data_IF_451226411494
#
_entry.id   IF_451226411494
#
_cell.length_a   1.000
_cell.length_b   1.000
_cell.length_c   1.000
_cell.angle_alpha   90.00
_cell.angle_beta   90.00
_cell.angle_gamma   90.00
#
_symmetry.space_group_name_H-M   'P 1'
#
loop_
_entity.id
_entity.type
_entity.pdbx_description
1 polymer ?
#
# COMPACT_ATOMS: atom_id res chain seq x y z
N UNK A 1 -42.51 -27.88 58.77
CA UNK A 1 -41.98 -29.78 59.05
C UNK A 1 -42.26 -30.03 57.78
N UNK A 2 -41.25 -31.00 57.62
CA UNK A 2 -40.23 -31.52 56.44
C UNK A 2 -40.63 -32.98 55.77
N UNK A 3 -40.39 -33.63 54.38
CA UNK A 3 -40.49 -34.59 54.30
C UNK A 3 -41.75 -35.19 53.74
N UNK A 4 -41.08 -35.33 52.22
CA UNK A 4 -41.84 -36.63 51.94
C UNK A 4 -40.75 -37.07 50.78
N UNK A 5 -40.08 -38.44 51.02
CA UNK A 5 -39.71 -38.87 49.91
C UNK A 5 -40.29 -40.16 49.35
N UNK A 6 -39.96 -40.51 48.26
CA UNK A 6 -39.74 -42.06 47.25
C UNK A 6 -39.04 -42.00 45.86
N UNK A 7 -38.18 -41.87 45.31
CA UNK A 7 -37.88 -44.14 45.07
C UNK A 7 -37.90 -44.35 44.25
N UNK A 8 -37.03 -45.12 43.32
CA UNK A 8 -37.18 -46.07 42.51
C UNK A 8 -37.26 -45.35 40.51
N UNK A 9 -36.61 -45.92 39.43
CA UNK A 9 -35.73 -46.76 39.70
C UNK A 9 -34.46 -46.98 38.95
N UNK A 10 -33.40 -48.12 38.76
CA UNK A 10 -32.14 -48.09 37.59
C UNK A 10 -32.68 -47.92 36.27
N UNK A 11 -31.57 -47.58 35.46
CA UNK A 11 -31.61 -47.57 34.26
C UNK A 11 -29.67 -47.76 33.53
N UNK A 12 -28.79 -48.24 34.07
CA UNK A 12 -27.37 -48.39 33.29
C UNK A 12 -27.21 -48.62 32.11
N UNK A 13 -26.76 -47.26 31.12
CA UNK A 13 -26.74 -47.77 29.49
C UNK A 13 -25.29 -47.35 29.45
N UNK A 14 -25.08 -48.34 29.13
CA UNK A 14 -23.25 -48.37 28.19
C UNK A 14 -22.87 -46.67 26.98
N UNK A 15 -21.89 -46.29 28.07
CA UNK A 15 -21.46 -45.36 27.09
C UNK A 15 -20.78 -45.58 26.44
N UNK A 16 -21.33 -46.21 24.72
CA UNK A 16 -20.69 -46.29 23.62
C UNK A 16 -19.71 -45.09 23.54
N UNK A 17 -18.31 -44.93 23.17
CA UNK A 17 -17.49 -43.99 22.84
C UNK A 17 -17.60 -43.72 21.55
N UNK A 18 -18.58 -42.25 21.51
CA UNK A 18 -18.61 -41.76 20.16
C UNK A 18 -18.06 -40.95 20.54
N UNK A 19 -16.56 -40.79 19.34
CA UNK A 19 -15.21 -39.88 19.69
C UNK A 19 -16.34 -38.79 19.16
N UNK A 20 -16.21 -37.57 20.01
CA UNK A 20 -16.12 -36.32 19.63
C UNK A 20 -15.33 -35.93 18.20
N UNK A 21 -15.46 -36.00 16.90
CA UNK A 21 -15.33 -35.70 15.82
C UNK A 21 -15.33 -34.16 16.22
N UNK A 22 -14.38 -33.08 16.76
CA UNK A 22 -14.27 -31.76 16.66
C UNK A 22 -14.09 -30.99 15.75
N UNK A 23 -15.63 -30.22 15.58
CA UNK A 23 -15.49 -29.56 14.03
C UNK A 23 -14.33 -29.00 13.18
N UNK A 24 -13.93 -29.36 12.48
CA UNK A 24 -12.51 -28.85 11.50
C UNK A 24 -12.96 -27.61 11.77
N UNK A 25 -12.72 -26.40 12.53
CA UNK A 25 -12.73 -25.37 12.09
C UNK A 25 -13.19 -24.80 10.41
N UNK A 26 -14.49 -24.09 10.06
CA UNK A 26 -14.65 -24.14 8.96
C UNK A 26 -13.71 -22.63 8.45
N UNK A 27 -12.87 -22.76 7.46
CA UNK A 27 -11.91 -21.85 7.46
C UNK A 27 -12.61 -20.76 6.32
N UNK A 28 -12.51 -19.99 7.47
CA UNK A 28 -13.33 -18.47 7.16
C UNK A 28 -12.24 -17.81 6.25
N UNK A 29 -12.62 -16.63 5.50
CA UNK A 29 -11.61 -16.65 4.22
C UNK A 29 -11.00 -15.07 4.83
N UNK A 30 -10.92 -15.61 6.04
CA UNK A 30 -9.83 -14.25 6.74
C UNK A 30 -8.67 -14.73 7.15
N UNK A 31 -7.37 -14.07 7.51
CA UNK A 31 -6.20 -14.32 7.96
C UNK A 31 -6.28 -14.81 9.66
N UNK A 32 -5.93 -16.19 9.70
CA UNK A 32 -5.58 -16.09 11.08
C UNK A 32 -4.51 -15.10 11.33
N UNK A 33 -4.62 -14.06 12.26
CA UNK A 33 -3.43 -12.91 13.32
C UNK A 33 -2.91 -13.53 14.27
N UNK A 34 -3.04 -14.98 14.78
CA UNK A 34 -2.73 -15.61 16.13
C UNK A 34 -1.30 -16.15 16.02
N UNK A 35 -0.74 -16.06 16.41
CA UNK A 35 0.91 -16.27 16.61
C UNK A 35 1.22 -17.47 16.71
N UNK A 36 1.50 -18.51 15.54
CA UNK A 36 1.91 -19.59 15.47
C UNK A 36 3.15 -20.24 14.83
N UNK A 37 3.91 -21.51 15.03
CA UNK A 37 5.10 -21.52 14.48
C UNK A 37 5.31 -21.83 13.01
N UNK A 38 6.18 -21.58 12.04
CA UNK A 38 6.48 -22.35 10.81
C UNK A 38 5.65 -23.19 10.71
N UNK A 39 6.04 -23.95 11.33
CA UNK A 39 5.45 -25.75 10.54
C UNK A 39 3.71 -25.81 11.20
N UNK A 40 3.21 -24.48 11.65
CA UNK A 40 1.65 -24.87 11.53
C UNK A 40 1.43 -23.80 10.36
N UNK A 41 2.18 -23.05 9.54
CA UNK A 41 1.20 -22.36 8.62
C UNK A 41 1.16 -23.31 6.87
N UNK A 42 0.39 -23.42 6.48
CA UNK A 42 0.16 -24.29 5.21
C UNK A 42 -0.44 -23.13 4.20
N UNK A 43 0.04 -23.28 3.06
CA UNK A 43 -0.48 -22.75 1.79
C UNK A 43 -2.28 -22.68 1.61
N UNK A 44 -2.53 -21.92 1.22
CA UNK A 44 -3.47 -21.76 0.81
C UNK A 44 -4.66 -21.69 -0.79
N UNK A 45 -3.68 -21.97 -1.51
CA UNK A 45 -3.58 -21.83 -3.04
C UNK A 45 -2.98 -22.40 -3.47
N UNK A 46 -2.77 -22.24 -4.78
CA UNK A 46 -1.74 -23.04 -5.74
C UNK A 46 -0.51 -22.61 -6.17
N UNK A 47 0.83 -22.86 -5.86
CA UNK A 47 1.96 -22.64 -6.12
C UNK A 47 2.55 -23.41 -7.46
N UNK A 48 2.97 -22.36 -8.55
CA UNK A 48 3.75 -23.14 -9.17
C UNK A 48 5.34 -23.51 -8.61
N UNK A 49 5.80 -25.14 -9.58
CA UNK A 49 6.95 -25.48 -9.16
C UNK A 49 8.41 -24.82 -10.20
N UNK A 50 8.22 -23.06 -9.86
CA UNK A 50 9.14 -22.66 -10.98
C UNK A 50 9.83 -21.67 -9.99
N UNK A 51 11.34 -21.36 -11.11
CA UNK A 51 12.09 -20.27 -10.35
C UNK A 51 11.47 -18.79 -10.21
N UNK A 52 12.10 -17.87 -9.88
CA UNK A 52 11.67 -16.57 -9.66
C UNK A 52 10.39 -16.18 -9.01
N UNK A 53 9.96 -14.90 -8.65
CA UNK A 53 8.98 -14.83 -7.28
C UNK A 53 7.55 -15.36 -7.65
N UNK A 54 7.33 -15.70 -6.07
CA UNK A 54 6.08 -16.53 -6.64
C UNK A 54 4.71 -15.75 -5.20
N UNK A 55 3.91 -15.58 -5.48
CA UNK A 55 2.38 -14.95 -4.49
C UNK A 55 1.86 -16.24 -3.89
N UNK A 56 2.58 -16.31 -2.69
CA UNK A 56 1.51 -17.58 -1.92
C UNK A 56 0.78 -17.32 -0.61
N UNK A 57 -0.37 -17.59 -1.04
CA UNK A 57 -1.57 -17.66 -0.23
C UNK A 57 -1.50 -18.78 0.80
N UNK A 58 -1.54 -18.31 2.36
CA UNK A 58 -1.59 -19.02 3.34
C UNK A 58 -2.50 -18.70 4.54
N UNK A 59 -2.71 -19.80 5.29
CA UNK A 59 -3.61 -19.46 6.43
C UNK A 59 -3.23 -18.67 7.47
N UNK A 60 -2.21 -17.89 7.24
CA UNK A 60 -1.63 -17.49 8.86
C UNK A 60 -0.17 -16.61 8.41
N UNK A 61 -0.37 -15.02 8.27
CA UNK A 61 1.16 -14.91 7.86
C UNK A 61 2.28 -14.66 9.38
N UNK A 62 1.30 -14.81 10.66
CA UNK A 62 2.20 -14.44 11.66
C UNK A 62 3.75 -15.07 12.07
N UNK A 63 4.25 -16.32 11.34
CA UNK A 63 5.60 -17.41 11.43
C UNK A 63 6.44 -16.39 10.47
N UNK A 64 5.64 -15.73 9.39
CA UNK A 64 6.68 -14.98 8.29
C UNK A 64 7.30 -13.81 8.51
N UNK A 65 8.55 -13.81 8.38
CA UNK A 65 9.25 -12.36 7.78
C UNK A 65 9.94 -12.26 6.65
N UNK A 66 9.88 -11.01 6.54
CA UNK A 66 10.95 -10.31 5.10
C UNK A 66 12.56 -11.21 5.58
N UNK A 67 12.96 -11.20 4.19
CA UNK A 67 14.41 -12.04 4.44
C UNK A 67 14.45 -13.60 5.27
N UNK A 68 13.52 -14.47 5.74
CA UNK A 68 13.38 -15.39 6.12
C UNK A 68 13.39 -16.32 4.63
N UNK A 69 14.16 -17.00 4.83
CA UNK A 69 14.82 -18.31 3.70
C UNK A 69 13.40 -19.59 4.10
N UNK A 70 12.72 -20.04 3.35
CA UNK A 70 12.02 -20.82 3.76
C UNK A 70 11.64 -21.89 2.62
N UNK A 71 11.22 -23.40 2.96
CA UNK A 71 11.07 -24.40 2.22
C UNK A 71 9.37 -24.36 2.04
N UNK A 72 8.66 -24.23 1.38
CA UNK A 72 7.22 -24.87 1.15
C UNK A 72 7.04 -26.09 0.68
N UNK A 73 6.69 -27.12 1.36
CA UNK A 73 6.77 -28.55 0.54
C UNK A 73 5.38 -29.88 0.71
N UNK A 74 5.21 -30.24 -0.25
CA UNK A 74 3.98 -31.66 -0.56
C UNK A 74 4.52 -32.75 -0.57
N UNK A 75 3.91 -33.63 -0.44
CA UNK A 75 4.35 -35.13 -0.39
C UNK A 75 5.13 -35.71 0.66
N UNK A 76 4.75 -36.91 1.10
CA UNK A 76 5.14 -37.81 2.03
C UNK A 76 6.26 -38.89 1.69
N UNK A 77 6.68 -39.05 0.42
CA UNK A 77 7.98 -39.90 0.08
C UNK A 77 8.99 -39.16 -1.14
N UNK A 78 9.88 -39.86 -0.77
CA UNK A 78 10.90 -39.67 -1.84
C UNK A 78 10.37 -39.01 -3.34
N UNK A 79 9.64 -39.82 -3.73
CA UNK A 79 9.06 -40.36 -5.02
C UNK A 79 7.71 -38.91 -5.33
N UNK A 80 6.82 -38.39 -4.39
CA UNK A 80 6.08 -37.69 -4.42
C UNK A 80 6.15 -36.13 -3.79
N UNK A 81 7.52 -36.36 -3.15
CA UNK A 81 7.94 -34.88 -2.79
C UNK A 81 7.96 -33.93 -3.92
N UNK A 82 7.59 -32.84 -3.37
CA UNK A 82 7.90 -31.73 -4.70
C UNK A 82 7.63 -30.07 -3.34
N UNK A 83 8.54 -29.14 -4.02
CA UNK A 83 8.97 -28.06 -2.84
C UNK A 83 9.27 -27.09 -4.01
N UNK A 84 9.05 -25.70 -3.56
CA UNK A 84 10.11 -24.55 -3.76
C UNK A 84 10.72 -24.08 -2.83
N UNK A 85 11.64 -23.36 -2.73
CA UNK A 85 12.66 -22.72 -2.17
C UNK A 85 13.13 -21.78 -2.29
N UNK A 86 13.34 -20.50 -1.07
CA UNK A 86 13.57 -18.89 -1.30
C UNK A 86 13.35 -18.14 -0.39
N UNK A 87 14.07 -17.01 -0.60
CA UNK A 87 13.94 -15.58 0.58
C UNK A 87 12.16 -15.40 0.22
N UNK A 88 11.44 -15.36 1.82
CA UNK A 88 10.39 -14.16 1.78
C UNK A 88 10.13 -12.77 1.58
N UNK A 89 9.53 -11.94 0.79
CA UNK A 89 9.68 -10.63 0.14
C UNK A 89 8.65 -10.08 1.35
N UNK A 90 8.12 -9.34 0.18
CA UNK A 90 6.80 -8.60 1.10
C UNK A 90 5.77 -9.70 1.55
N UNK A 91 5.44 -9.45 2.96
CA UNK A 91 3.96 -10.55 3.29
C UNK A 91 3.07 -9.06 3.56
N UNK A 92 1.55 -9.74 2.91
CA UNK A 92 0.13 -8.62 2.48
C UNK A 92 -0.45 -9.76 2.88
N UNK A 93 -2.01 -9.35 3.53
CA UNK A 93 -3.47 -10.07 3.43
C UNK A 93 -3.11 -11.32 3.00
N UNK A 94 -2.65 -11.83 4.07
CA UNK A 94 -2.66 -13.36 3.91
C UNK A 94 -1.70 -13.78 2.60
N UNK A 95 -0.77 -13.10 1.50
CA UNK A 95 0.17 -13.40 0.79
C UNK A 95 1.52 -13.05 1.61
N UNK A 96 2.87 -14.00 1.48
CA UNK A 96 3.93 -14.01 1.09
C UNK A 96 4.51 -13.81 -0.43
N UNK A 97 5.01 -13.41 -0.13
CA UNK A 97 6.12 -13.18 -1.85
C UNK A 97 7.07 -14.05 -1.58
N UNK A 98 7.67 -15.23 -2.05
CA UNK A 98 8.82 -15.83 -2.08
C UNK A 98 9.88 -15.56 -3.09
N UNK A 99 10.84 -15.20 -3.36
CA UNK A 99 11.47 -15.28 -4.48
C UNK A 99 12.44 -16.68 -4.24
N UNK A 100 11.20 -17.60 -5.36
CA UNK A 100 12.19 -18.78 -5.54
C UNK A 100 13.58 -18.80 -6.29
N UNK A 101 14.36 -19.32 -5.78
CA UNK A 101 15.95 -19.91 -5.89
C UNK A 101 16.14 -21.58 -6.38
N UNK A 102 15.34 -22.06 -5.86
CA UNK A 102 15.40 -23.54 -5.96
C UNK A 102 13.75 -24.52 -5.99
N UNK A 103 13.93 -25.30 -6.54
CA UNK A 103 12.76 -26.37 -7.00
C UNK A 103 13.27 -27.81 -7.34
N UNK A 104 12.07 -28.11 -6.48
CA UNK A 104 12.17 -29.71 -6.82
C UNK A 104 10.66 -30.72 -7.14
N UNK A 105 10.86 -31.56 -8.03
CA UNK A 105 9.73 -32.00 -9.06
C UNK A 105 9.14 -30.60 -10.16
N UNK A 106 7.86 -30.84 -10.83
CA UNK A 106 7.17 -30.13 -11.59
C UNK A 106 5.81 -30.11 -10.85
N UNK A 107 4.78 -29.16 -11.82
CA UNK A 107 3.88 -28.82 -11.62
C UNK A 107 3.46 -27.76 -10.56
N UNK A 108 2.77 -28.45 -9.76
CA UNK A 108 1.91 -27.14 -8.56
C UNK A 108 1.93 -27.64 -7.53
N UNK A 109 2.25 -27.16 -6.68
CA UNK A 109 1.78 -27.09 -5.05
C UNK A 109 0.64 -27.02 -4.27
N UNK A 110 -0.16 -28.38 -3.77
CA UNK A 110 -1.10 -27.25 -3.23
C UNK A 110 -0.94 -28.01 -1.58
N UNK A 111 -1.59 -27.47 -0.90
CA UNK A 111 -1.33 -27.47 0.95
C UNK A 111 0.17 -27.94 1.41
N UNK A 112 0.65 -27.68 0.79
CA UNK A 112 2.28 -27.35 1.19
C UNK A 112 2.67 -26.81 2.60
N UNK A 113 3.09 -28.05 3.40
CA UNK A 113 3.72 -27.26 4.75
C UNK A 113 4.88 -26.09 4.45
N UNK A 114 5.16 -25.56 5.42
CA UNK A 114 6.42 -24.76 5.44
C UNK A 114 7.31 -25.12 6.59
N UNK A 115 8.60 -24.92 6.28
CA UNK A 115 9.83 -25.35 7.22
C UNK A 115 10.90 -24.15 6.88
N UNK A 116 11.97 -23.99 7.76
CA UNK A 116 12.88 -23.29 7.91
C UNK A 116 13.86 -23.66 6.58
N UNK A 117 14.29 -23.36 6.03
CA UNK A 117 15.65 -23.51 5.23
C UNK A 117 16.71 -23.18 5.46
N UNK A 118 17.89 -23.89 5.43
CA UNK A 118 19.35 -23.41 5.86
C UNK A 118 19.86 -22.73 4.51
N UNK A 119 20.54 -21.55 4.61
CA UNK A 119 21.56 -21.27 3.81
C UNK A 119 22.11 -22.58 3.23
N UNK A 120 22.27 -22.85 2.19
CA UNK A 120 22.88 -24.41 1.50
C UNK A 120 24.44 -24.07 1.29
N UNK A 121 25.19 -24.30 2.34
CA UNK A 121 26.92 -24.05 2.25
C UNK A 121 27.46 -24.15 1.35
N UNK A 122 28.18 -23.95 0.57
CA UNK A 122 29.02 -24.79 -0.65
C UNK A 122 28.87 -26.01 -0.68
N UNK A 123 28.52 -26.72 -1.67
CA UNK A 123 28.85 -28.48 -2.01
C UNK A 123 30.33 -28.76 -1.66
N UNK A 124 30.73 -29.58 -0.72
CA UNK A 124 32.12 -29.96 -0.56
C UNK A 124 32.60 -30.77 -1.65
N UNK A 125 33.51 -30.94 -1.70
CA UNK A 125 34.53 -31.41 -3.22
C UNK A 125 33.92 -32.93 -3.37
N UNK A 126 33.52 -33.27 -4.53
CA UNK A 126 33.16 -34.97 -4.66
C UNK A 126 34.55 -35.84 -3.79
N UNK A 127 34.29 -36.50 -3.52
CA UNK A 127 35.65 -37.15 -3.22
C UNK A 127 36.52 -38.13 -4.72
N UNK A 128 38.19 -38.20 -4.42
CA UNK A 128 38.89 -38.56 -5.44
C UNK A 128 38.15 -40.06 -5.97
N UNK A 129 38.04 -40.19 -7.32
CA UNK A 129 37.76 -41.28 -7.84
C UNK A 129 39.44 -42.05 -8.19
N UNK A 130 39.84 -43.37 -7.69
CA UNK A 130 41.08 -43.66 -8.05
C UNK A 130 41.49 -43.75 -9.46
N UNK A 131 43.19 -43.38 -9.32
CA UNK A 131 43.68 -42.59 -10.71
C UNK A 131 43.47 -43.53 -12.38
N UNK A 132 43.46 -43.28 -12.93
CA UNK A 132 44.12 -42.88 -14.43
C UNK A 132 44.89 -42.35 -14.86
N UNK A 133 45.55 -41.93 -16.55
CA UNK A 133 46.91 -41.57 -16.70
C UNK A 133 46.60 -39.97 -16.92
N UNK A 134 47.82 -39.32 -17.26
CA UNK A 134 48.02 -37.87 -17.69
C UNK A 134 47.63 -37.46 -18.29
N UNK A 135 46.69 -36.05 -18.45
CA UNK A 135 46.36 -35.55 -19.34
C UNK A 135 46.88 -34.31 -19.46
N UNK A 136 46.83 -33.55 -20.34
CA UNK A 136 47.65 -31.98 -20.55
C UNK A 136 47.05 -30.78 -19.43
N UNK A 137 48.08 -29.68 -19.61
CA UNK A 137 47.19 -29.06 -18.49
C UNK A 137 46.20 -28.15 -19.31
N UNK A 138 45.13 -27.97 -18.58
CA UNK A 138 44.78 -27.46 -18.26
C UNK A 138 44.35 -25.62 -18.27
N UNK A 139 43.87 -24.86 -19.24
CA UNK A 139 44.06 -23.46 -19.28
C UNK A 139 43.21 -23.14 -17.94
N UNK A 140 43.69 -21.53 -16.95
CA UNK A 140 43.11 -21.44 -15.66
C UNK A 140 41.23 -20.94 -15.98
N UNK A 141 40.37 -21.88 -15.26
CA UNK A 141 39.15 -20.77 -15.05
C UNK A 141 38.95 -19.61 -15.34
N UNK A 142 38.11 -19.00 -15.94
CA UNK A 142 37.53 -17.15 -16.20
C UNK A 142 37.27 -17.14 -14.72
N UNK A 143 37.26 -15.69 -14.44
CA UNK A 143 36.87 -15.50 -12.82
C UNK A 143 35.05 -15.56 -12.98
N UNK A 144 34.49 -15.75 -12.32
CA UNK A 144 32.80 -15.98 -12.26
C UNK A 144 32.62 -13.74 -12.52
N UNK A 145 31.51 -13.97 -13.66
CA UNK A 145 31.10 -12.53 -13.58
C UNK A 145 30.66 -12.13 -12.29
N UNK A 146 30.62 -11.06 -12.08
CA UNK A 146 30.26 -10.32 -10.90
C UNK A 146 28.68 -10.07 -10.91
N UNK A 147 28.04 -10.46 -9.73
CA UNK A 147 26.47 -10.51 -9.47
C UNK A 147 25.91 -9.03 -10.02
N UNK A 148 24.80 -9.02 -10.58
CA UNK A 148 24.16 -7.59 -10.94
C UNK A 148 23.81 -7.35 -9.47
N UNK A 149 24.01 -5.80 -9.15
CA UNK A 149 23.48 -5.11 -8.27
C UNK A 149 22.16 -5.28 -8.11
N UNK A 150 21.30 -5.33 -7.19
CA UNK A 150 20.66 -5.55 -6.40
C UNK A 150 19.46 -3.93 -7.15
N UNK A 151 19.04 -4.50 -8.20
CA UNK A 151 17.40 -3.16 -8.47
C UNK A 151 17.53 -2.48 -7.45
N UNK A 152 17.88 -1.04 -7.49
CA UNK A 152 17.07 0.00 -6.85
C UNK A 152 15.76 -0.47 -6.32
N UNK A 153 15.23 -0.11 -4.74
CA UNK A 153 13.87 0.03 -4.42
C UNK A 153 13.10 1.11 -5.32
N UNK A 154 12.04 0.10 -5.81
CA UNK A 154 11.53 0.85 -7.19
C UNK A 154 10.65 1.85 -6.64
N UNK A 155 10.37 3.15 -7.04
CA UNK A 155 10.05 4.45 -6.66
C UNK A 155 8.45 4.45 -5.56
N UNK A 156 8.42 4.38 -4.15
CA UNK A 156 7.71 4.72 -3.11
C UNK A 156 7.37 6.18 -3.46
N UNK A 157 6.42 6.25 -4.57
CA UNK A 157 6.04 7.77 -4.41
C UNK A 157 5.65 8.33 -3.58
N UNK A 158 6.01 9.28 -3.48
CA UNK A 158 5.42 10.18 -2.26
C UNK A 158 4.04 10.73 -2.52
N UNK A 159 3.01 11.23 -2.04
CA UNK A 159 1.51 11.45 -2.65
C UNK A 159 1.04 12.41 -1.23
N UNK A 160 0.10 13.04 -1.79
CA UNK A 160 -0.78 13.66 -0.32
C UNK A 160 -2.36 13.71 -1.30
N UNK A 161 -3.54 14.28 -0.67
CA UNK A 161 -4.59 14.34 -0.80
C UNK A 161 -5.11 14.96 0.29
N UNK A 162 -5.25 16.87 -0.04
CA UNK A 162 -6.04 17.41 1.33
C UNK A 162 -7.11 17.74 0.94
N UNK A 163 -7.43 18.64 1.39
CA UNK A 163 -9.02 19.42 0.98
C UNK A 163 -9.44 20.21 2.23
N UNK A 164 -9.66 21.80 1.62
CA UNK A 164 -10.62 22.61 2.32
C UNK A 164 -12.19 22.55 2.35
N UNK A 165 -13.74 21.92 3.83
CA UNK A 165 -14.55 22.10 3.73
C UNK A 165 -15.34 23.56 4.11
N UNK A 166 -14.29 24.48 4.26
CA UNK A 166 -14.91 25.86 4.82
C UNK A 166 -14.84 26.95 3.17
N UNK A 167 -15.71 27.73 3.12
CA UNK A 167 -15.59 29.23 2.29
C UNK A 167 -14.65 29.97 2.46
N UNK A 168 -13.59 29.95 1.43
CA UNK A 168 -12.61 31.14 1.57
C UNK A 168 -12.80 32.22 0.74
N UNK A 169 -12.97 33.29 1.39
CA UNK A 169 -12.94 34.56 0.67
C UNK A 169 -11.79 35.41 0.63
N UNK A 170 -11.88 36.38 -0.48
CA UNK A 170 -10.95 37.20 -1.06
C UNK A 170 -11.15 38.25 0.30
N UNK A 171 -9.95 38.45 0.83
CA UNK A 171 -10.15 39.62 1.89
C UNK A 171 -9.86 40.92 1.49
N UNK A 172 -8.94 40.92 0.69
CA UNK A 172 -8.59 42.38 -0.12
C UNK A 172 -8.42 42.20 -1.79
N UNK A 173 -8.74 43.33 -2.27
CA UNK A 173 -8.64 43.33 -4.06
C UNK A 173 -7.03 43.36 -4.44
N UNK A 174 -7.24 42.00 -5.25
CA UNK A 174 -5.67 42.46 -6.17
C UNK A 174 -4.54 42.15 -5.29
N UNK A 175 -5.27 41.26 -3.98
CA UNK A 175 -3.99 40.86 -2.73
C UNK A 175 -3.93 38.92 -2.89
N UNK A 176 -2.63 38.67 -3.33
CA UNK A 176 -2.41 36.77 -3.18
C UNK A 176 -2.38 37.03 -1.71
N UNK A 177 -3.55 35.65 -2.25
CA UNK A 177 -3.64 34.79 -0.81
C UNK A 177 -3.56 33.47 -1.22
N UNK A 178 -2.80 32.80 -0.10
CA UNK A 178 -3.08 31.16 -0.55
C UNK A 178 -4.25 30.22 0.06
N UNK A 179 -4.70 29.24 -1.18
CA UNK A 179 -5.29 28.19 -0.64
C UNK A 179 -5.13 27.73 0.62
N UNK A 180 -5.89 27.47 1.90
CA UNK A 180 -5.80 27.02 2.89
C UNK A 180 -6.44 25.87 2.69
N UNK A 181 -6.22 24.33 3.69
CA UNK A 181 -6.46 22.92 3.78
C UNK A 181 -6.79 22.67 5.41
N UNK A 182 -7.96 22.16 5.48
CA UNK A 182 -8.68 21.96 6.97
C UNK A 182 -8.49 20.84 7.37
N UNK A 183 -8.47 20.17 6.23
CA UNK A 183 -8.64 17.82 6.17
C UNK A 183 -6.81 17.80 6.10
N UNK A 184 -6.01 17.10 6.67
CA UNK A 184 -4.82 17.42 6.39
C UNK A 184 -4.49 15.89 7.24
N UNK A 185 -5.09 15.80 8.47
CA UNK A 185 -4.31 14.82 9.11
C UNK A 185 -4.75 12.93 8.08
N UNK A 186 -3.77 12.80 7.71
CA UNK A 186 -3.42 11.10 7.09
C UNK A 186 -4.54 9.92 7.91
N UNK A 187 -5.82 9.43 6.95
CA UNK A 187 -6.34 8.10 7.57
C UNK A 187 -7.92 9.40 8.05
N UNK A 188 -7.54 10.33 8.13
CA UNK A 188 -9.24 11.21 8.47
C UNK A 188 -9.93 11.82 7.12
N UNK A 189 -11.10 11.30 7.67
CA UNK A 189 -12.06 12.09 6.57
C UNK A 189 -11.70 12.45 4.96
N UNK A 190 -10.82 11.02 4.65
CA UNK A 190 -10.94 10.68 3.47
C UNK A 190 -9.09 11.39 3.04
N UNK A 191 -8.40 11.82 3.76
CA UNK A 191 -6.81 12.34 3.44
C UNK A 191 -5.84 11.02 3.70
N UNK A 192 -5.32 11.13 2.43
CA UNK A 192 -4.57 10.02 2.29
C UNK A 192 -2.70 10.36 1.76
N UNK A 193 -1.97 10.26 2.70
CA UNK A 193 -1.08 10.82 2.29
C UNK A 193 0.65 9.96 2.95
N UNK A 194 1.40 10.43 2.24
CA UNK A 194 2.94 9.48 2.61
C UNK A 194 4.19 9.99 2.11
N UNK A 195 4.63 10.38 2.79
CA UNK A 195 5.96 12.09 2.58
C UNK A 195 5.91 13.41 1.69
N UNK A 196 4.31 13.69 2.05
CA UNK A 196 3.91 14.78 1.79
C UNK A 196 2.77 15.45 2.99
N UNK A 197 3.07 16.39 3.66
CA UNK A 197 2.26 17.13 4.58
C UNK A 197 1.73 18.68 4.21
N UNK A 198 0.56 19.00 5.03
CA UNK A 198 0.21 20.13 4.95
C UNK A 198 0.60 21.15 6.25
N UNK A 199 1.39 21.99 6.08
CA UNK A 199 2.10 22.66 7.23
C UNK A 199 1.31 24.50 7.23
N UNK A 200 1.20 25.34 8.13
CA UNK A 200 0.92 26.42 8.06
C UNK A 200 -0.53 26.77 7.76
N UNK A 201 -1.11 25.64 7.62
CA UNK A 201 -2.70 25.75 6.63
C UNK A 201 -2.57 25.44 5.18
N UNK A 202 -1.56 26.02 4.70
CA UNK A 202 -1.53 26.28 2.89
C UNK A 202 -0.12 26.15 2.55
N UNK A 203 0.92 25.46 3.04
CA UNK A 203 2.28 24.96 2.87
C UNK A 203 2.06 23.57 2.62
N UNK A 204 2.25 23.00 1.15
CA UNK A 204 1.86 21.55 0.93
C UNK A 204 3.75 21.43 0.93
N UNK A 205 4.27 20.62 1.51
CA UNK A 205 5.34 20.46 2.33
C UNK A 205 5.71 18.69 1.44
N UNK A 206 6.88 18.49 0.76
CA UNK A 206 7.66 17.29 0.22
C UNK A 206 8.58 17.16 0.96
N UNK A 207 8.36 16.06 1.70
CA UNK A 207 9.39 14.91 2.66
C UNK A 207 10.70 14.27 1.72
N UNK A 208 10.51 14.31 0.31
CA UNK A 208 11.54 14.08 -0.29
C UNK A 208 11.93 14.58 -1.45
N UNK A 209 12.93 14.38 -2.11
CA UNK A 209 13.13 15.28 -3.75
C UNK A 209 12.47 14.65 -4.42
N UNK A 210 12.04 14.91 -5.70
CA UNK A 210 11.81 14.66 -7.04
C UNK A 210 10.89 15.17 -7.44
N UNK A 211 10.27 14.98 -8.51
CA UNK A 211 9.45 15.70 -9.54
C UNK A 211 8.10 15.05 -9.44
N UNK A 212 6.94 16.51 -8.82
CA UNK A 212 5.51 16.35 -8.37
C UNK A 212 4.50 16.93 -9.57
N UNK A 213 3.71 16.04 -9.49
CA UNK A 213 2.21 16.84 -10.36
C UNK A 213 1.35 16.97 -9.10
N UNK A 214 1.19 17.96 -9.18
CA UNK A 214 0.34 18.95 -8.60
C UNK A 214 -1.25 18.91 -9.50
N UNK A 215 -2.45 18.38 -8.62
CA UNK A 215 -3.66 18.63 -9.01
C UNK A 215 -4.84 19.42 -8.19
N UNK A 216 -5.73 20.25 -8.80
CA UNK A 216 -6.53 20.52 -7.64
C UNK A 216 -8.24 21.04 -8.67
N UNK A 217 -8.65 21.19 -7.68
CA UNK A 217 -9.88 21.13 -8.47
C UNK A 217 -10.40 22.19 -6.91
N UNK A 218 -11.07 23.55 -7.42
CA UNK A 218 -11.40 24.91 -6.70
C UNK A 218 -12.65 25.03 -7.11
N UNK A 219 -13.71 25.37 -6.40
CA UNK A 219 -15.12 25.78 -6.84
C UNK A 219 -15.44 27.12 -6.16
N UNK A 220 -15.69 27.99 -7.49
CA UNK A 220 -15.58 29.28 -8.15
C UNK A 220 -16.80 29.80 -7.93
N UNK A 221 -17.01 30.76 -7.02
CA UNK A 221 -18.40 31.26 -6.96
C UNK A 221 -18.11 33.12 -6.72
N UNK A 222 -19.20 34.18 -6.79
CA UNK A 222 -19.31 35.49 -6.19
C UNK A 222 -20.67 35.27 -6.33
N UNK A 223 -20.91 36.92 -5.49
CA UNK A 223 -22.24 37.09 -4.61
C UNK A 223 -23.01 38.02 -4.96
N UNK A 224 -22.82 38.72 -6.16
CA UNK A 224 -22.94 40.30 -6.50
C UNK A 224 -23.16 40.47 -7.57
N UNK A 225 -23.92 40.71 -8.52
CA UNK A 225 -24.26 41.30 -10.05
C UNK A 225 -22.60 41.63 -10.64
N UNK A 226 -22.42 40.84 -11.88
CA UNK A 226 -21.33 41.15 -12.66
C UNK A 226 -20.51 39.96 -13.20
N UNK A 227 -19.05 40.57 -13.56
CA UNK A 227 -18.38 38.99 -13.85
C UNK A 227 -16.86 39.58 -13.58
N UNK A 228 -16.10 38.91 -12.65
CA UNK A 228 -14.98 39.24 -12.22
C UNK A 228 -13.73 38.14 -12.65
N UNK A 229 -12.78 38.14 -12.36
CA UNK A 229 -11.56 37.26 -13.03
C UNK A 229 -11.04 37.03 -11.51
N UNK A 230 -10.64 35.66 -10.86
CA UNK A 230 -10.38 35.01 -10.37
C UNK A 230 -8.67 33.92 -11.00
N UNK A 231 -7.75 34.50 -10.21
CA UNK A 231 -6.38 34.43 -11.14
C UNK A 231 -6.31 33.20 -10.10
N UNK A 232 -5.47 32.31 -10.18
CA UNK A 232 -4.92 30.84 -10.00
C UNK A 232 -3.90 30.70 -10.45
N UNK A 233 -2.49 30.46 -9.67
CA UNK A 233 -1.42 30.29 -9.67
C UNK A 233 -0.70 29.01 -8.23
N UNK A 234 0.54 29.01 -9.05
CA UNK A 234 1.65 27.72 -7.88
C UNK A 234 2.39 28.87 -7.76
N UNK A 235 2.85 29.07 -6.31
CA UNK A 235 4.03 29.36 -5.16
C UNK A 235 4.88 28.42 -5.04
N UNK A 236 6.26 28.30 -4.89
CA UNK A 236 6.79 27.67 -4.10
C UNK A 236 8.01 28.16 -3.16
N UNK A 237 8.17 28.18 -2.16
CA UNK A 237 8.81 28.50 -1.50
C UNK A 237 9.08 30.00 -1.19
N UNK A 238 7.78 30.63 -0.98
CA UNK A 238 7.29 31.99 -1.07
C UNK A 238 7.16 32.97 -2.23
N UNK A 239 8.01 31.87 -3.58
CA UNK A 239 8.14 32.75 -4.75
C UNK A 239 7.41 32.22 -6.17
N UNK A 240 6.35 32.98 -6.44
CA UNK A 240 5.45 32.80 -7.70
C UNK A 240 6.12 31.93 -8.84
N UNK A 241 5.52 30.54 -9.01
CA UNK A 241 5.90 29.85 -10.23
C UNK A 241 6.27 30.94 -11.67
N UNK A 242 6.55 31.06 -12.50
CA UNK A 242 6.78 31.47 -13.50
C UNK A 242 5.56 31.10 -14.61
N UNK A 243 4.77 31.12 -15.07
CA UNK A 243 3.66 30.92 -16.26
C UNK A 243 2.74 29.84 -15.37
N UNK A 244 2.52 29.65 -14.63
CA UNK A 244 1.82 29.32 -13.84
C UNK A 244 0.08 29.77 -13.26
N UNK A 245 0.27 30.72 -13.70
CA UNK A 245 -1.20 31.66 -13.65
C UNK A 245 -2.52 31.24 -14.57
N UNK A 246 -3.31 31.21 -14.47
CA UNK A 246 -5.10 30.68 -14.91
C UNK A 246 -5.91 31.62 -14.39
N UNK A 247 -6.32 32.32 -15.44
CA UNK A 247 -7.59 33.36 -15.00
C UNK A 247 -8.86 32.82 -15.32
N UNK A 248 -9.94 32.54 -14.60
CA UNK A 248 -11.22 32.32 -14.43
C UNK A 248 -12.06 33.58 -14.48
N UNK A 249 -12.85 33.57 -15.61
CA UNK A 249 -14.10 34.80 -15.13
C UNK A 249 -15.28 34.13 -14.57
N UNK A 250 -15.67 34.47 -13.21
CA UNK A 250 -16.85 34.31 -12.68
C UNK A 250 -17.91 35.44 -13.05
N UNK A 251 -18.88 35.14 -12.49
CA UNK A 251 -20.22 35.43 -12.63
C UNK A 251 -21.24 34.96 -11.77
N UNK A 252 -22.13 36.10 -10.68
CA UNK A 252 -23.04 35.25 -9.75
C UNK A 252 -24.25 34.69 -10.52
N UNK A 253 -24.23 34.54 -11.67
CA UNK A 253 -25.48 33.42 -12.55
C UNK A 253 -24.71 32.14 -12.74
N UNK A 254 -23.46 31.96 -12.77
CA UNK A 254 -22.81 30.55 -12.74
C UNK A 254 -21.56 30.24 -11.95
N UNK A 255 -21.79 28.87 -10.77
CA UNK A 255 -20.93 28.29 -10.55
C UNK A 255 -20.01 28.14 -11.44
N UNK A 256 -18.27 27.92 -10.65
CA UNK A 256 -17.54 27.28 -11.79
C UNK A 256 -16.61 26.60 -11.27
N UNK A 257 -15.99 25.30 -11.79
CA UNK A 257 -14.77 24.42 -10.99
C UNK A 257 -13.28 24.54 -11.66
N UNK A 258 -12.31 25.72 -11.58
CA UNK A 258 -11.41 25.63 -11.75
C UNK A 258 -10.34 24.55 -11.29
N UNK A 259 -9.69 23.86 -12.72
CA UNK A 259 -9.21 22.52 -12.60
C UNK A 259 -7.43 22.77 -12.92
N UNK A 260 -6.56 22.72 -12.49
CA UNK A 260 -5.50 22.54 -13.18
C UNK A 260 -4.23 21.59 -12.69
N UNK A 261 -3.33 20.74 -13.38
CA UNK A 261 -2.37 20.51 -13.16
C UNK A 261 -0.50 21.37 -13.05
N UNK A 262 0.20 20.95 -12.24
CA UNK A 262 1.44 21.68 -11.97
C UNK A 262 2.18 20.80 -12.56
N UNK A 263 3.27 20.65 -13.01
CA UNK A 263 4.66 19.45 -12.59
C UNK A 263 5.79 20.22 -12.44
N UNK A 264 6.48 20.42 -11.65
CA UNK A 264 7.63 20.75 -10.76
C UNK A 264 8.31 19.79 -10.45
N UNK A 265 9.60 19.97 -10.49
CA UNK A 265 10.99 19.73 -9.22
C UNK A 265 10.94 20.22 -7.98
N UNK A 266 11.09 19.81 -6.82
CA UNK A 266 11.02 19.81 -5.51
C UNK A 266 11.76 19.40 -4.73
N UNK A 267 13.00 19.79 -3.53
CA UNK A 267 13.84 19.77 -3.12
C UNK A 267 13.16 18.90 -1.77
N UNK A 268 13.44 18.20 -0.91
CA UNK A 268 13.21 17.58 0.11
C UNK A 268 13.47 18.49 1.26
N UNK A 269 11.84 18.77 1.79
CA UNK A 269 11.95 20.22 2.61
C UNK A 269 11.27 21.43 1.74
N UNK A 270 10.89 21.56 0.46
CA UNK A 270 10.29 22.43 -0.20
C UNK A 270 8.68 22.19 0.22
N UNK A 271 8.29 23.42 -0.36
CA UNK A 271 6.77 23.50 0.28
C UNK A 271 6.54 24.48 -0.72
N UNK A 272 4.96 23.94 -1.74
CA UNK A 272 4.19 24.99 -2.39
C UNK A 272 3.01 25.15 -1.96
N UNK A 273 2.70 26.39 -2.81
CA UNK A 273 1.31 26.68 -2.00
C UNK A 273 0.35 27.14 -3.16
N UNK A 274 -0.89 26.95 -3.25
CA UNK A 274 -1.52 27.18 -4.55
C UNK A 274 -2.53 28.55 -4.13
N UNK A 275 -2.17 29.92 -5.06
CA UNK A 275 -2.42 30.85 -4.60
C UNK A 275 -3.69 31.55 -5.34
N UNK A 276 -4.03 32.22 -5.02
CA UNK A 276 -5.76 32.87 -5.48
C UNK A 276 -5.63 34.60 -5.74
N UNK A 277 -6.24 35.04 -6.45
CA UNK A 277 -6.35 36.67 -6.09
C UNK A 277 -7.61 36.90 -7.37
N UNK A 278 -8.37 38.24 -6.82
CA UNK A 278 -9.36 39.05 -7.64
C UNK A 278 -9.34 40.68 -7.42
N UNK A 279 -10.32 40.88 -8.56
CA UNK A 279 -9.88 42.31 -8.10
C UNK A 279 -11.42 42.99 -7.29
N UNK A 280 -12.08 41.56 -6.93
CA UNK A 280 -13.65 41.92 -6.44
C UNK A 280 -13.46 40.60 -4.98
N UNK A 281 -13.73 41.61 -4.12
CA UNK A 281 -13.71 40.56 -2.99
C UNK A 281 -14.82 40.19 -2.32
N UNK A 282 -16.16 40.04 -3.40
CA UNK A 282 -17.38 39.24 -3.39
C UNK A 282 -16.96 37.67 -4.27
N UNK A 283 -15.89 37.77 -4.98
CA UNK A 283 -15.17 36.71 -5.38
C UNK A 283 -14.59 35.36 -3.95
N UNK A 284 -15.23 34.28 -4.38
CA UNK A 284 -14.69 33.13 -3.27
C UNK A 284 -14.17 31.63 -3.59
N UNK A 285 -13.71 31.11 -3.27
CA UNK A 285 -13.65 29.78 -2.96
C UNK A 285 -14.67 28.80 -2.11
N UNK A 286 -15.39 28.68 -2.97
CA UNK A 286 -16.93 28.06 -2.40
C UNK A 286 -17.65 26.59 -1.58
N UNK A 287 -17.07 26.08 -0.48
CA UNK A 287 -17.83 25.20 -0.10
C UNK A 287 -19.02 24.49 -0.14
N UNK A 288 -19.17 23.16 -0.49
CA UNK A 288 -21.03 23.17 -0.79
C UNK A 288 -21.30 22.17 0.65
N UNK A 289 -22.47 22.61 0.61
CA UNK A 289 -23.39 22.24 2.06
C UNK A 289 -23.80 20.93 1.65
N UNK A 290 -24.09 19.74 2.30
CA UNK A 290 -24.59 19.08 2.07
C UNK A 290 -26.48 19.24 1.53
N UNK A 291 -26.69 18.95 0.37
CA UNK A 291 -27.99 18.65 -0.13
C UNK A 291 -28.61 17.65 0.63
N UNK A 292 -30.26 17.56 0.73
CA UNK A 292 -31.42 16.83 1.53
C UNK A 292 -32.45 16.81 -0.13
N UNK A 293 -33.05 17.18 -0.88
CA UNK A 293 -33.86 17.05 -2.67
C UNK A 293 -33.03 17.66 -3.33
N UNK A 294 -32.73 16.66 -4.45
CA UNK A 294 -32.00 15.65 -4.08
C UNK A 294 -30.82 14.99 -3.42
N UNK A 295 -31.07 14.06 -2.22
CA UNK A 295 -30.01 13.80 -1.86
C UNK A 295 -28.51 13.90 -2.24
N UNK A 296 -27.55 15.14 -1.53
CA UNK A 296 -26.38 14.92 -2.20
C UNK A 296 -25.08 15.34 -1.10
N UNK A 297 -23.95 14.44 -1.36
CA UNK A 297 -23.05 15.08 0.13
C UNK A 297 -22.57 16.63 0.10
N UNK A 298 -21.85 17.11 0.90
CA UNK A 298 -21.09 18.28 0.94
C UNK A 298 -19.94 18.01 -0.24
N UNK A 299 -19.48 19.15 -0.82
CA UNK A 299 -18.02 19.60 -1.34
C UNK A 299 -17.82 20.43 -0.99
N UNK A 300 -16.19 20.58 -0.79
CA UNK A 300 -14.85 21.18 -0.63
C UNK A 300 -14.77 22.16 -1.15
N UNK A 301 -14.36 23.09 -0.89
CA UNK A 301 -14.25 24.52 -1.52
C UNK A 301 -12.90 24.51 -2.78
N UNK A 302 -11.84 23.68 -1.74
CA UNK A 302 -10.51 23.13 -2.49
C UNK A 302 -10.14 21.49 -2.12
N UNK A 303 -10.05 21.10 -3.07
CA UNK A 303 -9.32 19.80 -3.15
C UNK A 303 -7.87 19.81 -4.27
N UNK A 304 -7.03 19.31 -2.95
CA UNK A 304 -5.83 19.38 -3.96
C UNK A 304 -5.27 17.44 -3.95
N UNK A 305 -4.64 17.41 -5.12
CA UNK A 305 -3.74 15.93 -4.76
C UNK A 305 -2.54 16.30 -5.30
N UNK A 306 -1.47 15.87 -4.62
CA UNK A 306 -0.18 15.56 -4.68
C UNK A 306 0.89 14.34 -5.14
N UNK A 307 1.21 14.02 -6.21
CA UNK A 307 1.99 12.59 -6.45
C UNK A 307 3.24 12.72 -6.88
N UNK A 308 4.19 12.31 -6.68
CA UNK A 308 5.96 12.28 -6.92
C UNK A 308 5.71 11.30 -8.53
N UNK A 309 6.17 12.05 -9.62
CA UNK A 309 6.27 10.94 -10.98
C UNK A 309 7.74 10.74 -11.49
N UNK A 310 8.38 11.30 -10.63
CA UNK A 310 10.21 10.83 -10.35
C UNK A 310 10.68 10.69 -8.95
#
# INVERSE_FOLDING_TARGET
>A
MGKKHLYIFVAALVLIGIGVATPKPAHSATCSQRTIPLSSAVTTGPIPVSLGLKYVPVNNQSPFKTGMRIRAVTGRTLKTTKYVEGQVGRISQCNIAVLVDRVHGSGTLFYADFVVAGEIGAQGPIGDTGATGATGLQGQPGTNGTNGTNGTNGLIPAYGSFRDTTTQQVDSVNTPKALTFNQITPGVNGVSASGVTVEFGSHIVVARTGTYNIQFSAQLAKTDPGNDIMSIWLRRNGTDVPLSNSDITISASLRQVATSNYIIDLAAGDYVQLMYSSADIATRILAIAPQTNPARPAGPSIAVAITQVQ
#
